data_IF_858322176366
#
_entry.id   IF_858322176366
#
_cell.length_a   1.000
_cell.length_b   1.000
_cell.length_c   1.000
_cell.angle_alpha   90.00
_cell.angle_beta   90.00
_cell.angle_gamma   90.00
#
_symmetry.space_group_name_H-M   'P 1'
#
loop_
_entity.id
_entity.type
_entity.pdbx_description
1 polymer ?
#
# COMPACT_ATOMS: atom_id res chain seq x y z
N UNK A 1 84.55 -4.05 -22.74
CA UNK A 1 83.76 -3.27 -21.40
C UNK A 1 82.89 -2.67 -22.09
N UNK A 2 82.09 -2.90 -23.32
CA UNK A 2 81.02 -2.33 -23.84
C UNK A 2 79.40 -3.14 -23.81
N UNK A 3 79.86 -4.62 -23.28
CA UNK A 3 78.89 -5.30 -22.61
C UNK A 3 78.20 -4.96 -21.64
N UNK A 4 79.00 -4.39 -20.59
CA UNK A 4 77.94 -4.54 -19.51
C UNK A 4 77.52 -3.22 -18.97
N UNK A 5 77.76 -1.90 -19.18
CA UNK A 5 77.26 -0.63 -19.42
C UNK A 5 75.84 -0.77 -20.27
N UNK A 6 75.64 -1.50 -20.99
CA UNK A 6 74.31 -1.67 -21.92
C UNK A 6 73.57 -2.72 -21.26
N UNK A 7 73.90 -3.52 -20.38
CA UNK A 7 73.38 -4.45 -19.66
C UNK A 7 72.48 -3.79 -18.35
N UNK A 8 73.72 -2.68 -18.03
CA UNK A 8 72.84 -1.55 -16.86
C UNK A 8 72.22 -0.93 -17.04
N UNK A 9 72.30 -0.16 -18.44
CA UNK A 9 71.49 0.67 -18.88
C UNK A 9 70.14 0.02 -19.44
N UNK A 10 69.74 -1.53 -19.75
CA UNK A 10 68.35 -2.20 -19.84
C UNK A 10 68.39 -2.70 -18.75
N UNK A 11 69.19 -2.88 -17.30
CA UNK A 11 68.27 -3.12 -16.56
C UNK A 11 67.32 -2.38 -15.65
N UNK A 12 68.08 -0.85 -15.97
CA UNK A 12 67.49 0.31 -15.10
C UNK A 12 66.36 0.40 -15.85
N UNK A 13 66.29 0.70 -17.08
CA UNK A 13 64.76 0.96 -18.47
C UNK A 13 63.80 -0.54 -17.33
N UNK A 14 64.35 -1.40 -17.55
CA UNK A 14 63.12 -2.18 -16.96
C UNK A 14 63.07 -2.37 -15.38
N UNK A 15 63.67 -1.80 -14.57
CA UNK A 15 62.93 -1.21 -13.12
C UNK A 15 62.25 -0.09 -13.31
N UNK A 16 62.55 0.80 -14.83
CA UNK A 16 61.50 1.82 -14.35
C UNK A 16 60.37 1.25 -14.98
N UNK A 17 60.16 0.81 -16.05
CA UNK A 17 59.53 0.38 -16.52
C UNK A 17 58.19 -0.73 -15.71
N UNK A 18 59.04 -0.87 -14.77
CA UNK A 18 58.44 -2.07 -13.82
C UNK A 18 57.50 -1.23 -12.62
N UNK A 19 57.77 -0.14 -12.32
CA UNK A 19 57.67 1.45 -11.72
C UNK A 19 56.27 1.61 -12.35
N UNK A 20 56.31 2.15 -13.56
CA UNK A 20 55.65 2.46 -14.79
C UNK A 20 54.07 1.48 -14.08
N UNK A 21 54.61 0.35 -14.55
CA UNK A 21 53.17 -0.95 -14.69
C UNK A 21 52.56 -0.73 -13.56
N UNK A 22 53.63 -0.57 -12.30
CA UNK A 22 52.63 -0.65 -11.27
C UNK A 22 51.97 0.34 -10.74
N UNK A 23 52.05 1.63 -11.21
CA UNK A 23 51.72 2.81 -10.80
C UNK A 23 50.79 2.80 -11.88
N UNK A 24 50.31 2.85 -12.79
CA UNK A 24 49.10 2.52 -13.62
C UNK A 24 48.23 1.18 -12.91
N UNK A 25 48.87 0.51 -12.83
CA UNK A 25 47.75 -0.68 -11.97
C UNK A 25 47.08 0.28 -10.84
N UNK A 26 47.76 1.08 -9.93
CA UNK A 26 47.44 1.78 -8.75
C UNK A 26 46.44 3.01 -9.27
N UNK A 27 46.75 3.37 -10.50
CA UNK A 27 45.70 4.29 -11.03
C UNK A 27 44.11 3.92 -11.74
N UNK A 28 44.47 2.55 -11.93
CA UNK A 28 43.19 2.16 -12.58
C UNK A 28 42.56 1.66 -11.00
N UNK A 29 43.06 1.11 -10.48
CA UNK A 29 42.20 0.80 -9.21
C UNK A 29 41.26 1.91 -8.71
N UNK A 30 42.24 3.38 -8.62
CA UNK A 30 41.81 4.76 -7.93
C UNK A 30 40.61 5.08 -8.91
N UNK A 31 40.62 4.50 -9.90
CA UNK A 31 39.80 5.57 -11.16
C UNK A 31 38.52 4.52 -10.97
N UNK A 32 38.34 3.09 -10.56
CA UNK A 32 37.38 2.18 -10.56
C UNK A 32 36.65 2.42 -9.21
N UNK A 33 37.58 3.01 -8.08
CA UNK A 33 36.62 3.44 -7.22
C UNK A 33 35.76 4.67 -7.15
N UNK A 34 36.66 5.80 -8.15
CA UNK A 34 36.06 6.82 -7.90
C UNK A 34 34.99 6.83 -9.03
N UNK A 35 34.71 6.26 -9.80
CA UNK A 35 33.98 5.85 -10.61
C UNK A 35 32.80 4.96 -9.79
N UNK A 36 32.80 4.46 -9.03
CA UNK A 36 31.48 3.80 -8.06
C UNK A 36 31.62 4.30 -6.74
N UNK A 37 32.46 5.23 -6.91
CA UNK A 37 32.01 6.29 -5.74
C UNK A 37 31.01 7.49 -6.76
N UNK A 38 31.25 7.79 -7.60
CA UNK A 38 30.43 8.75 -8.22
C UNK A 38 28.78 8.25 -8.90
N UNK A 39 29.19 6.98 -8.65
CA UNK A 39 27.70 6.20 -8.95
C UNK A 39 26.86 6.69 -7.86
N UNK A 40 27.37 6.09 -6.71
CA UNK A 40 26.44 6.34 -5.10
C UNK A 40 26.32 7.52 -4.73
N UNK A 41 27.24 8.40 -5.20
CA UNK A 41 26.66 10.29 -4.73
C UNK A 41 25.47 10.56 -6.00
N UNK A 42 25.40 10.12 -7.18
CA UNK A 42 24.70 10.65 -7.93
C UNK A 42 23.16 9.80 -7.68
N UNK A 43 23.54 8.53 -7.36
CA UNK A 43 21.95 7.68 -6.75
C UNK A 43 21.44 8.22 -5.65
N UNK A 44 22.91 9.00 -4.79
CA UNK A 44 22.05 9.82 -3.45
C UNK A 44 21.65 10.92 -3.57
N UNK A 45 22.18 11.56 -4.82
CA UNK A 45 21.27 13.09 -4.98
C UNK A 45 20.05 13.27 -5.56
N UNK A 46 19.45 11.74 -6.78
CA UNK A 46 18.53 11.61 -7.29
C UNK A 46 17.73 11.15 -6.17
N UNK A 47 17.10 10.49 -4.91
CA UNK A 47 16.80 10.03 -4.10
C UNK A 47 16.62 11.27 -3.13
N UNK A 48 17.93 12.42 -2.91
CA UNK A 48 17.22 14.05 -2.78
C UNK A 48 16.38 14.45 -3.24
N UNK A 49 16.67 15.06 -4.94
CA UNK A 49 15.95 15.06 -5.25
C UNK A 49 14.10 15.01 -5.41
N UNK A 50 14.01 13.18 -5.20
CA UNK A 50 12.49 12.97 -5.33
C UNK A 50 11.70 13.77 -3.29
N UNK A 51 12.79 13.38 -2.33
CA UNK A 51 12.42 13.59 -1.45
C UNK A 51 12.21 15.16 -0.88
N UNK A 52 13.01 16.08 -2.02
CA UNK A 52 12.46 17.79 -2.11
C UNK A 52 10.93 17.78 -2.67
N UNK A 53 10.67 17.18 -3.68
CA UNK A 53 9.84 17.38 -4.46
C UNK A 53 8.28 16.41 -3.31
N UNK A 54 8.56 15.44 -2.96
CA UNK A 54 7.72 15.27 -1.77
C UNK A 54 7.29 16.33 -1.18
N UNK A 55 8.42 16.80 0.13
CA UNK A 55 8.49 17.77 0.80
C UNK A 55 7.21 19.29 0.41
N UNK A 56 8.20 19.89 -0.91
CA UNK A 56 7.31 20.71 -1.57
C UNK A 56 5.86 20.42 -2.31
N UNK A 57 5.51 19.03 -2.55
CA UNK A 57 4.02 18.70 -2.33
C UNK A 57 3.35 18.83 -1.29
N UNK A 58 3.95 18.48 -0.53
CA UNK A 58 3.36 18.24 1.28
C UNK A 58 2.76 19.85 1.68
N UNK A 59 3.98 20.56 1.49
CA UNK A 59 4.12 22.13 1.82
C UNK A 59 2.97 23.26 0.95
N UNK A 60 2.96 22.65 -0.37
CA UNK A 60 2.07 23.27 -1.09
C UNK A 60 0.47 23.03 -0.53
N UNK A 61 -0.01 21.48 -0.06
CA UNK A 61 -1.34 21.49 0.09
C UNK A 61 -1.49 21.98 1.88
N UNK A 62 -0.10 21.99 2.82
CA UNK A 62 -0.46 22.60 3.73
C UNK A 62 -0.78 24.23 3.64
N UNK A 63 -0.16 24.66 2.46
CA UNK A 63 -0.64 26.06 2.69
C UNK A 63 -2.09 26.09 1.77
N UNK A 64 -2.59 25.15 1.00
CA UNK A 64 -3.59 25.73 0.82
C UNK A 64 -4.85 25.07 1.47
N UNK A 65 -4.50 24.30 2.38
CA UNK A 65 -5.10 24.02 3.67
C UNK A 65 -5.35 24.88 4.32
N UNK A 66 -4.48 25.73 4.93
CA UNK A 66 -4.28 27.08 5.97
C UNK A 66 -5.54 28.25 5.46
N UNK A 67 -5.11 28.73 3.32
CA UNK A 67 -6.21 29.53 3.13
C UNK A 67 -7.42 28.89 2.81
N UNK A 68 -7.70 27.50 3.45
CA UNK A 68 -9.34 27.36 3.27
C UNK A 68 -9.56 26.24 2.61
N UNK A 69 -8.30 25.69 1.27
CA UNK A 69 -8.72 24.99 -0.03
C UNK A 69 -8.63 23.51 1.09
N UNK A 70 -9.85 22.64 1.01
CA UNK A 70 -10.11 21.03 2.16
C UNK A 70 -9.69 20.01 0.89
N UNK A 71 -8.83 20.32 0.00
CA UNK A 71 -8.31 19.09 -0.80
C UNK A 71 -7.46 18.17 0.07
N UNK A 72 -8.06 16.74 -0.48
CA UNK A 72 -7.70 15.73 0.39
C UNK A 72 -5.81 15.95 -0.19
N UNK A 73 -5.00 15.46 0.58
CA UNK A 73 -3.83 14.79 -0.18
C UNK A 73 -3.91 13.71 -0.77
N UNK A 74 -2.88 13.39 -2.13
CA UNK A 74 -2.72 12.56 -2.77
C UNK A 74 -2.59 11.45 -2.03
N UNK A 75 -3.24 9.53 -2.43
CA UNK A 75 -2.79 8.59 -2.04
C UNK A 75 -1.21 8.56 -1.54
N UNK A 76 -0.66 8.73 -2.40
CA UNK A 76 0.93 8.48 -2.85
C UNK A 76 1.45 9.09 -1.94
N UNK A 77 1.23 10.62 -1.90
CA UNK A 77 2.44 11.24 -0.90
C UNK A 77 1.53 10.62 0.61
N UNK A 78 0.56 10.85 0.98
CA UNK A 78 0.15 10.43 2.03
C UNK A 78 1.09 9.32 2.84
N UNK A 79 0.83 8.25 1.67
CA UNK A 79 1.76 6.84 2.20
C UNK A 79 3.10 6.59 1.89
N UNK A 80 3.37 8.18 1.74
CA UNK A 80 5.51 8.66 1.67
C UNK A 80 6.10 7.91 2.99
N UNK A 81 7.17 7.16 3.33
CA UNK A 81 7.52 7.25 4.82
C UNK A 81 7.95 7.89 5.92
N UNK A 82 8.47 9.12 5.35
CA UNK A 82 8.06 10.44 6.41
C UNK A 82 6.53 10.84 6.54
N UNK A 83 5.45 10.51 6.41
CA UNK A 83 4.36 10.38 6.67
C UNK A 83 3.92 9.43 7.67
N UNK A 84 4.50 7.93 8.01
CA UNK A 84 4.16 7.02 8.71
C UNK A 84 3.57 7.32 10.05
N UNK A 85 4.07 8.05 10.41
CA UNK A 85 3.43 8.67 12.14
C UNK A 85 2.60 9.61 11.38
N UNK A 86 2.31 10.51 10.80
CA UNK A 86 0.93 11.65 10.59
C UNK A 86 0.19 9.99 10.47
N UNK A 87 0.21 9.41 9.38
CA UNK A 87 -0.78 8.23 8.96
C UNK A 87 -1.78 7.77 10.54
N UNK A 88 -0.58 7.15 11.05
CA UNK A 88 -1.08 6.01 12.70
C UNK A 88 -1.36 7.35 13.67
N UNK A 89 -1.15 8.81 13.38
CA UNK A 89 -1.74 9.73 14.64
C UNK A 89 -2.80 10.58 14.23
N UNK A 90 -3.37 10.47 13.19
CA UNK A 90 -4.57 10.80 12.64
C UNK A 90 -5.58 11.19 12.96
N UNK A 91 -6.55 12.35 13.32
CA UNK A 91 -7.81 12.45 13.90
C UNK A 91 -8.69 11.59 13.43
N UNK A 92 -10.06 10.81 14.06
CA UNK A 92 -11.06 10.13 12.98
C UNK A 92 -11.78 11.15 12.51
N UNK A 93 -11.59 10.75 10.94
CA UNK A 93 -12.60 11.68 10.16
C UNK A 93 -14.00 11.31 10.29
N UNK A 94 -14.79 12.28 10.54
CA UNK A 94 -16.35 12.15 11.00
C UNK A 94 -17.04 13.13 9.92
N UNK A 95 -16.15 13.67 8.45
CA UNK A 95 -16.77 14.81 7.65
C UNK A 95 -16.50 13.55 6.44
N UNK A 96 -15.94 12.42 6.13
CA UNK A 96 -15.70 12.28 4.82
C UNK A 96 -17.40 11.16 4.69
N UNK A 97 -17.87 10.87 3.52
CA UNK A 97 -18.77 10.70 2.80
C UNK A 97 -18.43 8.97 1.95
N UNK A 98 -17.16 8.93 2.24
CA UNK A 98 -16.42 7.33 1.67
C UNK A 98 -17.65 6.78 2.53
N UNK A 99 -18.08 5.36 2.07
CA UNK A 99 -18.77 4.70 2.60
C UNK A 99 -18.63 3.92 3.11
N UNK A 100 -17.32 3.48 3.39
CA UNK A 100 -16.23 2.09 4.47
C UNK A 100 -16.22 2.85 5.89
N UNK A 101 -16.01 4.43 5.33
CA UNK A 101 -16.00 5.18 6.64
C UNK A 101 -17.08 5.48 7.56
N UNK A 102 -18.24 5.77 6.99
CA UNK A 102 -19.62 5.39 7.61
C UNK A 102 -20.23 4.54 7.88
N UNK A 103 -19.93 3.45 7.27
CA UNK A 103 -20.33 1.76 7.65
C UNK A 103 -19.97 1.62 8.66
N UNK A 104 -18.29 1.91 8.71
CA UNK A 104 -17.30 1.39 10.12
C UNK A 104 -18.18 2.42 11.29
N UNK A 105 -17.96 3.62 11.17
CA UNK A 105 -18.50 4.31 11.63
C UNK A 105 -19.80 4.15 12.54
N UNK A 106 -20.92 3.54 12.06
CA UNK A 106 -21.63 2.97 12.51
C UNK A 106 -21.88 1.98 12.98
N UNK A 107 -20.81 1.22 12.68
CA UNK A 107 -20.59 -0.39 13.24
C UNK A 107 -19.99 -0.44 14.39
N UNK A 108 -18.90 0.56 14.95
CA UNK A 108 -18.14 0.70 15.61
C UNK A 108 -18.84 0.84 16.69
N UNK A 109 -19.67 1.85 16.62
CA UNK A 109 -20.51 2.60 17.72
C UNK A 109 -21.38 1.64 18.70
N UNK A 110 -21.73 0.61 17.82
CA UNK A 110 -22.79 -0.50 18.19
C UNK A 110 -21.92 -1.57 18.74
N UNK A 111 -20.85 -1.62 18.19
CA UNK A 111 -20.23 -2.54 18.89
C UNK A 111 -19.47 -2.55 20.13
N UNK A 112 -19.64 -3.58 21.36
CA UNK A 112 -19.21 -3.87 22.47
C UNK A 112 -17.30 -3.47 22.61
N UNK A 113 -16.72 -2.33 23.80
CA UNK A 113 -15.31 -2.39 23.87
C UNK A 113 -14.37 -3.66 23.47
N UNK A 114 -14.56 -4.38 24.20
CA UNK A 114 -13.46 -5.30 23.99
C UNK A 114 -13.70 -6.31 22.63
N UNK A 115 -14.89 -6.45 22.09
CA UNK A 115 -14.57 -6.14 20.10
C UNK A 115 -14.12 -5.82 19.76
N UNK A 116 -14.14 -4.35 20.07
CA UNK A 116 -13.69 -3.04 18.92
C UNK A 116 -12.16 -3.13 19.32
N UNK A 117 -11.60 -3.11 20.26
CA UNK A 117 -10.20 -3.41 20.93
C UNK A 117 -9.74 -4.50 19.80
N UNK A 118 -10.94 -5.58 19.70
CA UNK A 118 -9.61 -6.48 18.96
C UNK A 118 -9.82 -6.42 17.63
N UNK A 119 -10.64 -5.61 16.98
CA UNK A 119 -10.77 -5.44 15.98
C UNK A 119 -9.39 -4.30 15.37
N UNK A 120 -9.68 -3.36 16.33
CA UNK A 120 -8.09 -2.02 16.45
C UNK A 120 -6.72 -2.76 16.47
N UNK A 121 -6.93 -3.97 17.05
CA UNK A 121 -5.59 -4.77 17.07
C UNK A 121 -5.49 -5.75 16.12
N UNK A 122 -6.33 -5.90 14.91
CA UNK A 122 -6.46 -5.84 13.75
C UNK A 122 -5.76 -5.67 12.46
N UNK A 123 -6.79 -4.68 12.45
CA UNK A 123 -6.53 -3.18 11.78
C UNK A 123 -4.96 -2.51 11.86
N UNK A 124 -4.23 -2.62 13.31
CA UNK A 124 -3.11 -2.18 13.12
C UNK A 124 -2.20 -3.33 12.59
N UNK A 125 -2.15 -4.50 12.34
CA UNK A 125 -1.52 -5.38 11.72
C UNK A 125 -1.70 -4.89 10.37
N UNK A 126 -0.29 -4.45 9.33
CA UNK A 126 0.18 -4.12 8.67
C UNK A 126 -0.11 -5.38 7.76
N UNK A 127 -0.44 -5.29 6.42
CA UNK A 127 -1.38 -6.47 5.48
C UNK A 127 -0.15 -6.50 4.41
N UNK A 128 0.67 -7.83 4.22
CA UNK A 128 1.24 -7.78 3.37
C UNK A 128 0.76 -7.42 1.55
N UNK A 129 -0.40 -7.69 1.54
CA UNK A 129 -1.10 -6.85 0.13
C UNK A 129 -1.57 -5.38 0.01
N UNK A 130 -1.45 -4.79 1.28
CA UNK A 130 -2.52 -3.27 1.03
C UNK A 130 -1.33 -2.12 0.13
N UNK A 131 -2.18 -1.92 -0.88
CA UNK A 131 -1.86 -0.84 -1.74
C UNK A 131 -1.47 0.44 -0.62
N UNK A 132 -1.36 1.20 -1.80
CA UNK A 132 -1.53 3.23 -0.86
C UNK A 132 -2.53 3.17 -0.55
N UNK A 133 -3.54 2.81 -1.42
CA UNK A 133 -5.02 3.26 -0.63
C UNK A 133 -5.24 2.06 0.54
N UNK A 134 -5.60 0.96 0.26
CA UNK A 134 -6.34 0.02 1.30
C UNK A 134 -5.21 0.57 2.47
N UNK A 135 -3.59 0.43 2.57
CA UNK A 135 -3.42 0.83 3.76
C UNK A 135 -3.67 2.57 4.53
N UNK A 136 -3.74 3.41 3.56
CA UNK A 136 -4.22 4.24 4.31
C UNK A 136 -5.73 4.75 5.46
N UNK A 137 -6.77 3.30 4.35
CA UNK A 137 -8.02 3.26 4.57
C UNK A 137 -7.84 2.41 6.53
N UNK A 138 -7.01 1.36 5.82
CA UNK A 138 -6.73 0.74 7.34
C UNK A 138 -6.64 1.74 8.53
N UNK A 139 -5.89 2.97 8.52
CA UNK A 139 -5.71 3.73 9.28
C UNK A 139 -6.37 4.86 9.38
N UNK A 140 -6.93 5.31 8.67
CA UNK A 140 -8.45 6.08 8.99
C UNK A 140 -9.48 5.33 10.12
N UNK A 141 -9.56 3.75 9.38
CA UNK A 141 -10.50 3.30 10.01
C UNK A 141 -10.38 2.80 11.62
N UNK A 142 -8.86 2.42 11.52
CA UNK A 142 -8.25 2.49 13.28
C UNK A 142 -8.41 3.89 13.95
N UNK A 143 -8.37 5.01 13.48
CA UNK A 143 -8.65 6.22 14.19
C UNK A 143 -9.83 6.41 14.49
N UNK A 144 -10.77 6.00 13.81
CA UNK A 144 -12.27 5.87 14.35
C UNK A 144 -12.56 4.69 15.38
N UNK A 145 -12.00 3.50 15.62
CA UNK A 145 -12.10 2.54 16.56
C UNK A 145 -11.27 3.17 17.49
N UNK A 146 -10.09 4.13 17.30
CA UNK A 146 -9.70 4.52 18.55
C UNK A 146 -10.24 5.47 19.62
N UNK A 147 -10.80 6.68 18.74
CA UNK A 147 -11.74 7.75 19.04
C UNK A 147 -12.99 7.07 19.83
N UNK A 148 -13.20 6.39 19.07
CA UNK A 148 -15.12 5.46 19.96
C UNK A 148 -14.21 4.82 21.29
N UNK A 149 -12.84 3.99 21.29
CA UNK A 149 -12.99 3.38 22.41
C UNK A 149 -12.61 4.57 23.84
N UNK A 150 -11.40 5.65 22.99
CA UNK A 150 -11.48 6.92 24.45
C UNK A 150 -12.94 7.48 24.46
N UNK A 151 -13.35 7.76 23.46
CA UNK A 151 -15.22 8.28 23.97
C UNK A 151 -16.27 7.32 25.35
N UNK A 152 -15.56 5.97 24.98
CA UNK A 152 -16.27 5.23 26.24
C UNK A 152 -15.23 5.15 27.26
N UNK A 153 -13.78 5.75 27.84
CA UNK A 153 -13.42 5.76 28.70
C UNK A 153 -11.71 4.80 28.78
N UNK A 154 -12.19 3.67 27.37
CA UNK A 154 -10.95 2.56 27.33
C UNK A 154 -9.79 3.31 27.24
N UNK A 155 -9.04 2.01 26.93
CA UNK A 155 -7.42 2.80 26.62
C UNK A 155 -7.10 2.06 25.18
N UNK A 156 -6.99 2.21 23.95
CA UNK A 156 -7.04 1.78 22.60
C UNK A 156 -5.76 1.15 22.91
N UNK A 157 -5.99 0.12 22.32
CA UNK A 157 -4.31 -0.69 22.05
C UNK A 157 -3.47 0.53 21.20
N UNK A 158 -1.92 -0.33 22.04
CA UNK A 158 -0.82 0.86 20.94
C UNK A 158 -0.52 0.90 19.37
N UNK A 159 -0.37 1.52 18.63
CA UNK A 159 0.12 1.62 17.40
C UNK A 159 0.93 1.04 17.53
N UNK A 160 1.02 0.24 16.02
CA UNK A 160 2.34 0.04 15.38
C UNK A 160 3.55 0.86 15.24
N UNK A 161 4.91 0.37 14.86
CA UNK A 161 6.02 0.68 14.68
C UNK A 161 6.19 1.58 13.48
N UNK A 162 5.11 0.52 12.39
CA UNK A 162 5.40 1.08 11.36
C UNK A 162 3.69 0.72 10.77
N UNK A 163 3.54 1.13 9.46
CA UNK A 163 2.33 0.99 8.58
C UNK A 163 3.10 -0.13 7.93
N UNK A 164 3.61 -0.38 7.17
CA UNK A 164 4.18 -1.57 6.13
C UNK A 164 4.10 -2.72 6.72
N UNK A 165 4.12 -4.13 5.80
CA UNK A 165 4.08 -5.88 6.29
C UNK A 165 5.76 -5.45 5.94
N UNK A 166 6.13 -6.53 6.84
CA UNK A 166 7.53 -6.26 6.63
C UNK A 166 8.07 -7.89 5.80
N UNK A 167 7.06 -9.10 5.47
CA UNK A 167 6.91 -9.65 4.58
C UNK A 167 5.62 -9.40 3.75
N UNK A 168 6.00 -9.57 2.34
CA UNK A 168 5.41 -9.28 1.31
C UNK A 168 5.40 -10.36 -0.02
N UNK A 169 6.08 -11.16 0.75
CA UNK A 169 6.16 -12.74 -0.44
C UNK A 169 4.91 -12.53 -0.79
N UNK A 170 4.89 -13.29 -2.22
CA UNK A 170 3.63 -14.25 -2.81
C UNK A 170 2.65 -15.01 -1.94
N UNK A 171 3.85 -15.66 -1.07
CA UNK A 171 3.14 -17.15 -0.57
C UNK A 171 2.09 -15.67 0.99
N UNK A 172 2.99 -14.59 1.34
CA UNK A 172 2.29 -14.15 2.59
C UNK A 172 0.92 -13.39 2.15
N UNK A 173 1.16 -12.39 0.65
CA UNK A 173 -0.42 -12.04 -0.11
C UNK A 173 -1.60 -12.89 -0.14
N UNK A 174 -0.84 -14.53 -0.44
CA UNK A 174 -1.99 -15.86 -1.21
C UNK A 174 -2.45 -16.23 0.45
N UNK A 175 -1.78 -16.20 1.67
CA UNK A 175 -2.68 -16.62 2.79
C UNK A 175 -3.26 -15.66 3.13
N UNK A 176 -3.18 -14.18 3.06
CA UNK A 176 -3.70 -13.24 3.00
C UNK A 176 -4.80 -12.97 2.50
N UNK A 177 -5.14 -13.73 1.20
CA UNK A 177 -6.08 -13.53 0.01
C UNK A 177 -7.36 -14.69 0.72
N UNK A 178 -6.31 -15.84 0.95
CA UNK A 178 -7.44 -16.72 1.70
C UNK A 178 -8.02 -16.35 2.93
N UNK A 179 -7.25 -15.45 3.79
CA UNK A 179 -8.12 -15.03 5.13
C UNK A 179 -9.39 -13.96 4.89
N UNK A 180 -8.88 -12.80 3.82
CA UNK A 180 -10.03 -11.95 3.14
C UNK A 180 -11.25 -12.77 2.61
N UNK A 181 -11.39 -13.48 1.96
CA UNK A 181 -11.67 -14.87 1.35
C UNK A 181 -12.86 -15.58 2.19
N UNK A 182 -12.31 -15.78 3.10
CA UNK A 182 -12.98 -16.62 4.35
C UNK A 182 -14.37 -15.32 5.05
N UNK A 183 -13.51 -14.31 5.52
CA UNK A 183 -14.45 -12.93 5.82
C UNK A 183 -15.52 -12.86 5.06
N UNK A 184 -15.28 -12.52 3.84
CA UNK A 184 -16.30 -12.26 2.86
C UNK A 184 -17.38 -13.45 3.22
N UNK A 185 -17.36 -14.65 2.84
CA UNK A 185 -17.87 -15.82 2.30
C UNK A 185 -18.78 -15.95 4.45
N UNK A 186 -17.98 -15.81 4.89
CA UNK A 186 -18.64 -15.58 6.25
C UNK A 186 -19.89 -14.45 6.47
N UNK A 187 -19.78 -13.48 5.54
CA UNK A 187 -21.38 -12.33 5.68
C UNK A 187 -21.07 -11.44 6.28
N UNK A 188 -22.21 -10.75 6.64
CA UNK A 188 -22.54 -9.74 7.45
C UNK A 188 -21.46 -9.57 8.79
N UNK A 189 -20.55 -9.03 9.03
CA UNK A 189 -20.11 -9.05 10.27
C UNK A 189 -19.15 -7.35 10.74
N UNK A 190 -18.98 -7.24 11.80
CA UNK A 190 -18.12 -6.12 12.18
C UNK A 190 -16.72 -6.54 11.81
N UNK A 191 -16.14 -7.42 11.58
CA UNK A 191 -14.69 -7.39 10.87
C UNK A 191 -14.74 -7.68 9.68
N UNK A 192 -15.94 -7.98 9.01
CA UNK A 192 -16.18 -7.39 7.43
C UNK A 192 -16.04 -5.83 7.35
N UNK A 193 -17.06 -5.21 7.63
CA UNK A 193 -16.65 -3.77 8.05
C UNK A 193 -15.18 -3.12 8.34
N UNK A 194 -14.60 -3.35 9.56
CA UNK A 194 -13.38 -3.47 9.73
C UNK A 194 -12.51 -3.57 8.84
N UNK A 195 -12.33 -4.33 7.82
CA UNK A 195 -11.23 -4.88 6.46
C UNK A 195 -11.53 -3.92 5.73
N UNK A 196 -10.03 -2.66 5.25
CA UNK A 196 -10.22 -2.21 4.38
C UNK A 196 -9.72 -2.31 3.37
N UNK A 197 -9.29 -3.61 2.87
CA UNK A 197 -8.99 -4.37 1.55
C UNK A 197 -10.38 -4.76 0.83
N UNK A 198 -11.22 -5.24 1.88
CA UNK A 198 -12.91 -5.71 2.04
C UNK A 198 -14.12 -4.24 0.54
N UNK A 199 -13.17 -3.17 0.85
CA UNK A 199 -14.35 -2.37 1.26
C UNK A 199 -14.49 -1.42 -0.07
N UNK A 200 -14.08 -2.00 -1.02
CA UNK A 200 -14.30 -1.67 -2.03
C UNK A 200 -15.43 -3.38 -3.04
N UNK A 201 -15.13 -4.16 -2.33
CA UNK A 201 -16.05 -5.59 -2.74
C UNK A 201 -17.48 -5.21 -2.04
N UNK A 202 -17.25 -4.57 -0.52
CA UNK A 202 -18.73 -3.85 -0.10
C UNK A 202 -19.50 -3.09 -1.15
N UNK A 203 -18.75 -2.01 -1.49
CA UNK A 203 -19.20 -1.03 -2.02
C UNK A 203 -20.00 -1.69 -3.55
N UNK A 204 -19.43 -2.74 -4.06
CA UNK A 204 -20.10 -3.25 -5.34
C UNK A 204 -21.18 -4.15 -4.64
N UNK A 205 -20.92 -4.80 -3.93
CA UNK A 205 -22.09 -5.39 -3.16
C UNK A 205 -23.40 -4.60 -3.28
N UNK A 206 -23.24 -3.19 -2.60
CA UNK A 206 -24.81 -2.49 -1.99
C UNK A 206 -24.96 -1.84 -3.19
N UNK A 207 -23.82 -1.79 -4.54
CA UNK A 207 -24.28 -1.41 -6.05
C UNK A 207 -25.51 -2.18 -6.20
N UNK A 208 -25.39 -3.38 -6.27
CA UNK A 208 -26.03 -4.09 -7.02
C UNK A 208 -27.01 -4.54 -6.18
N UNK A 209 -27.63 -4.35 -4.69
CA UNK A 209 -28.45 -4.36 -4.08
C UNK A 209 -29.53 -2.95 -4.83
N UNK A 210 -28.45 -1.70 -4.59
CA UNK A 210 -29.41 -0.59 -4.54
C UNK A 210 -30.52 -0.52 -6.32
N UNK A 211 -29.20 -0.91 -7.16
CA UNK A 211 -30.36 -1.34 -8.75
C UNK A 211 -31.03 -2.65 -8.66
N UNK A 212 -31.28 -3.24 -8.09
CA UNK A 212 -32.03 -4.57 -7.65
C UNK A 212 -33.27 -4.17 -7.37
N UNK A 213 -33.31 -2.69 -6.50
CA UNK A 213 -34.49 -1.88 -6.18
C UNK A 213 -35.89 -2.14 -7.03
N UNK A 214 -36.59 -3.13 -7.57
CA UNK A 214 -37.95 -2.96 -8.17
C UNK A 214 -37.35 -4.59 -9.31
N UNK A 215 -36.35 -5.35 -8.92
CA UNK A 215 -36.70 -6.80 -9.26
C UNK A 215 -37.17 -7.65 -8.44
N UNK A 216 -38.39 -8.60 -8.83
CA UNK A 216 -38.98 -9.76 -7.87
C UNK A 216 -37.96 -10.00 -6.64
N UNK A 217 -38.19 -10.52 -5.88
CA UNK A 217 -37.79 -10.43 -4.48
C UNK A 217 -36.49 -11.99 -4.68
N UNK A 218 -37.39 -13.17 -5.48
CA UNK A 218 -36.73 -14.23 -5.73
C UNK A 218 -35.15 -14.21 -6.89
N UNK A 219 -35.63 -13.18 -7.47
CA UNK A 219 -34.50 -13.02 -8.80
C UNK A 219 -33.29 -12.68 -8.04
N UNK A 220 -34.03 -11.31 -7.28
CA UNK A 220 -32.38 -10.29 -6.88
C UNK A 220 -31.56 -11.82 -5.72
N UNK A 221 -32.65 -11.99 -5.18
CA UNK A 221 -31.72 -12.96 -3.54
C UNK A 221 -30.81 -13.93 -4.30
N UNK A 222 -31.34 -14.63 -5.69
CA UNK A 222 -30.27 -15.39 -6.32
C UNK A 222 -29.28 -14.81 -7.15
N UNK A 223 -29.70 -13.42 -8.09
CA UNK A 223 -28.23 -12.30 -8.29
C UNK A 223 -27.31 -12.05 -7.27
N UNK A 224 -27.39 -11.78 -6.05
CA UNK A 224 -26.73 -11.38 -4.95
C UNK A 224 -26.06 -12.63 -4.66
N UNK A 225 -26.58 -13.91 -3.88
CA UNK A 225 -25.35 -15.10 -4.21
C UNK A 225 -24.82 -15.16 -4.69
N UNK A 226 -25.29 -15.53 -6.45
CA UNK A 226 -24.48 -15.73 -7.42
C UNK A 226 -23.01 -14.24 -7.39
N UNK A 227 -23.40 -12.84 -6.79
CA UNK A 227 -22.63 -12.08 -7.09
C UNK A 227 -21.15 -11.98 -5.36
N UNK A 228 -21.99 -12.69 -4.72
CA UNK A 228 -21.64 -12.32 -3.65
C UNK A 228 -20.28 -13.82 -3.86
N UNK A 229 -20.48 -14.98 -4.53
CA UNK A 229 -19.71 -16.22 -4.85
C UNK A 229 -18.60 -15.49 -5.69
N UNK A 230 -19.08 -15.07 -6.60
CA UNK A 230 -17.86 -14.35 -7.44
C UNK A 230 -16.93 -13.27 -6.72
N UNK A 231 -17.47 -12.72 -5.95
CA UNK A 231 -16.27 -11.60 -5.58
C UNK A 231 -15.52 -12.71 -4.45
N UNK A 232 -15.89 -13.42 -3.96
CA UNK A 232 -15.41 -14.72 -2.71
C UNK A 232 -14.41 -15.58 -3.73
N UNK A 233 -14.97 -15.71 -5.13
CA UNK A 233 -13.54 -16.38 -5.87
C UNK A 233 -12.53 -15.34 -6.30
N UNK A 234 -12.74 -14.13 -6.67
CA UNK A 234 -12.10 -12.92 -7.16
C UNK A 234 -11.09 -12.75 -6.03
N UNK A 235 -11.48 -12.46 -4.52
CA UNK A 235 -10.67 -12.34 -3.46
C UNK A 235 -9.97 -13.21 -2.84
N UNK A 236 -10.35 -14.35 -3.01
CA UNK A 236 -9.40 -15.84 -2.82
C UNK A 236 -7.86 -15.54 -3.96
N UNK A 237 -7.97 -15.44 -5.68
CA UNK A 237 -7.04 -15.34 -6.09
C UNK A 237 -6.06 -14.21 -6.05
N UNK A 238 -6.87 -13.16 -4.72
CA UNK A 238 -5.67 -12.32 -4.97
C UNK A 238 -6.18 -10.83 -5.21
N UNK A 239 -7.18 -10.78 -6.19
CA UNK A 239 -8.55 -9.73 -6.43
C UNK A 239 -8.79 -8.43 -5.33
N UNK A 240 -8.57 -7.26 -5.86
CA UNK A 240 -9.26 -6.74 -5.08
C UNK A 240 -10.23 -5.62 -5.50
N UNK A 241 -11.41 -6.15 -5.56
CA UNK A 241 -12.47 -5.07 -6.98
C UNK A 241 -12.66 -4.29 -6.18
N UNK A 242 -12.61 -3.01 -6.93
CA UNK A 242 -13.03 -1.36 -6.73
C UNK A 242 -14.26 -1.06 -7.76
N UNK A 243 -15.06 -0.39 -7.44
CA UNK A 243 -16.05 0.59 -8.24
C UNK A 243 -15.23 1.44 -8.97
N UNK A 244 -14.44 1.76 -8.80
CA UNK A 244 -12.82 2.70 -9.91
C UNK A 244 -12.40 1.75 -10.69
N UNK A 245 -12.17 0.86 -10.51
CA UNK A 245 -11.20 -0.43 -11.27
C UNK A 245 -12.67 -1.02 -12.40
N UNK A 246 -13.83 -1.27 -12.26
CA UNK A 246 -14.93 -1.34 -12.53
C UNK A 246 -15.11 -0.76 -13.71
N UNK A 247 -15.29 0.41 -13.59
CA UNK A 247 -15.95 1.53 -14.81
C UNK A 247 -15.29 0.85 -16.19
N UNK A 248 -14.24 0.28 -15.92
CA UNK A 248 -13.59 0.29 -17.53
C UNK A 248 -14.25 -1.38 -17.59
N UNK A 249 -14.42 -2.42 -16.72
CA UNK A 249 -14.45 -3.42 -16.83
C UNK A 249 -16.05 -3.99 -17.11
N UNK A 250 -17.05 -3.31 -16.54
CA UNK A 250 -18.35 -3.69 -15.74
C UNK A 250 -19.00 -3.66 -16.68
N UNK A 251 -19.13 -3.19 -18.04
CA UNK A 251 -20.58 -3.14 -19.33
C UNK A 251 -20.44 -4.39 -20.07
N UNK A 252 -19.31 -5.51 -19.59
CA UNK A 252 -19.25 -6.04 -20.65
C UNK A 252 -19.59 -7.69 -19.60
N UNK A 253 -18.49 -7.78 -18.51
CA UNK A 253 -18.24 -9.07 -17.44
C UNK A 253 -19.78 -9.41 -16.59
N UNK A 254 -20.10 -8.12 -16.05
CA UNK A 254 -21.16 -8.00 -15.37
C UNK A 254 -22.25 -8.71 -15.91
N UNK A 255 -22.75 -8.48 -17.31
CA UNK A 255 -23.36 -8.40 -18.33
C UNK A 255 -22.93 -10.27 -18.57
N UNK A 256 -21.72 -10.35 -19.02
CA UNK A 256 -22.12 -11.78 -19.29
C UNK A 256 -22.09 -12.84 -17.92
N UNK A 257 -21.52 -12.39 -17.05
CA UNK A 257 -21.66 -13.33 -15.72
C UNK A 257 -23.37 -13.15 -15.62
N UNK A 258 -24.85 -12.47 -16.04
CA UNK A 258 -25.94 -12.59 -15.70
C UNK A 258 -26.49 -13.04 -16.83
N UNK A 259 -25.99 -12.88 -18.11
CA UNK A 259 -26.43 -13.95 -19.31
C UNK A 259 -25.89 -15.48 -19.25
N UNK A 260 -25.23 -15.83 -18.24
CA UNK A 260 -24.85 -17.54 -17.97
C UNK A 260 -23.86 -17.65 -19.35
N UNK A 261 -23.30 -16.71 -19.77
CA UNK A 261 -21.79 -16.79 -21.23
C UNK A 261 -21.01 -17.38 -20.62
N UNK A 262 -20.48 -18.73 -20.55
CA UNK A 262 -18.84 -19.24 -20.60
C UNK A 262 -18.29 -18.10 -21.74
N UNK A 263 -16.87 -17.35 -21.46
CA UNK A 263 -15.66 -16.52 -22.04
C UNK A 263 -15.11 -17.57 -22.56
N UNK A 264 -15.41 -17.57 -24.24
CA UNK A 264 -14.84 -18.03 -25.65
C UNK A 264 -13.03 -18.20 -25.00
#
# INVERSE_FOLDING_TARGET
>A
MTGDASATALATIADALARMHDQVDELTRANRRIEANQDEILRRLDQIGEGQATIAQIAAYAHAASIGNSAALPTEVISDPLLERFVLNQPADRRSTTRALVDWRRTASSIGSAELARLLTSQYRPSPSDTSETRLLRYQLAAIGREELRGRGENPPAPPSSTLAQDRSTDAVQVRSAELAMLWRAGGSAALYAEPELAGALDLFAAAELRGLGIPDGNLSVELAQLHRVLGDRIAVGDRPSASKLATSLSKEIVAALQGEKPR
#
